data_IF_066798149608
#
_entry.id   IF_066798149608
#
_cell.length_a   1.000
_cell.length_b   1.000
_cell.length_c   1.000
_cell.angle_alpha   90.00
_cell.angle_beta   90.00
_cell.angle_gamma   90.00
#
_symmetry.space_group_name_H-M   'P 1'
#
loop_
_entity.id
_entity.type
_entity.pdbx_description
1 polymer ?
#
# COMPACT_ATOMS: atom_id res chain seq x y z
N UNK A 1 2.06 -6.01 7.16
CA UNK A 1 2.88 -5.10 6.19
C UNK A 1 4.05 -6.21 5.64
N UNK A 2 4.24 -7.33 6.27
CA UNK A 2 5.26 -8.01 5.66
C UNK A 2 4.50 -9.28 4.15
N UNK A 3 3.57 -9.63 4.97
CA UNK A 3 2.52 -10.32 3.75
C UNK A 3 2.54 -9.41 2.59
N UNK A 4 1.41 -7.99 2.93
CA UNK A 4 0.99 -7.32 2.31
C UNK A 4 2.41 -6.76 0.88
N UNK A 5 3.22 -6.78 1.62
CA UNK A 5 4.86 -6.41 0.83
C UNK A 5 5.07 -7.79 -0.03
N UNK A 6 5.05 -8.70 0.50
CA UNK A 6 5.00 -9.94 -0.03
C UNK A 6 4.39 -10.12 -1.21
N UNK A 7 3.48 -9.78 -1.08
CA UNK A 7 2.15 -10.54 -1.63
C UNK A 7 2.27 -9.33 -3.71
N UNK A 8 2.18 -7.79 -2.91
CA UNK A 8 1.80 -6.63 -3.52
C UNK A 8 3.10 -6.40 -4.70
N UNK A 9 4.31 -6.45 -3.80
CA UNK A 9 5.45 -5.96 -4.34
C UNK A 9 6.01 -7.08 -4.98
N UNK A 10 6.55 -8.36 -4.19
CA UNK A 10 7.56 -9.30 -4.82
C UNK A 10 6.29 -10.20 -5.43
N UNK A 11 5.46 -10.76 -5.22
CA UNK A 11 4.84 -11.71 -6.16
C UNK A 11 3.85 -11.15 -7.33
N UNK A 12 2.99 -9.96 -6.94
CA UNK A 12 2.06 -9.59 -8.34
C UNK A 12 2.65 -9.11 -8.74
N UNK A 13 3.85 -7.62 -8.64
CA UNK A 13 4.33 -6.74 -9.40
C UNK A 13 5.54 -7.75 -10.26
N UNK A 14 6.39 -8.93 -9.56
CA UNK A 14 7.15 -9.46 -10.54
C UNK A 14 6.46 -10.64 -11.66
N UNK A 15 5.17 -10.68 -11.32
CA UNK A 15 4.57 -11.93 -11.90
C UNK A 15 3.68 -11.27 -13.33
N UNK A 16 3.91 -9.66 -13.04
CA UNK A 16 2.84 -8.88 -14.27
C UNK A 16 4.09 -9.01 -15.73
N UNK A 17 3.77 -9.06 -16.33
CA UNK A 17 4.46 -9.23 -17.59
C UNK A 17 4.61 -7.62 -18.50
N UNK A 18 4.36 -7.04 -17.97
CA UNK A 18 4.22 -5.76 -18.84
C UNK A 18 5.11 -4.14 -18.37
N UNK A 19 4.92 -2.94 -18.91
CA UNK A 19 5.55 -1.91 -18.80
C UNK A 19 6.12 -1.89 -16.81
N UNK A 20 6.93 -1.01 -16.65
CA UNK A 20 7.03 -0.84 -14.94
C UNK A 20 5.74 0.17 -14.77
N UNK A 21 5.32 1.34 -15.50
CA UNK A 21 4.81 1.77 -14.93
C UNK A 21 2.98 1.09 -14.84
N UNK A 22 2.46 0.24 -15.88
CA UNK A 22 1.42 -0.85 -15.55
C UNK A 22 1.48 -1.48 -14.45
N UNK A 23 2.96 -2.31 -14.36
CA UNK A 23 2.85 -2.93 -13.00
C UNK A 23 2.72 -2.07 -11.65
N UNK A 24 3.23 -1.16 -11.33
CA UNK A 24 3.03 0.16 -10.76
C UNK A 24 1.66 0.50 -10.33
N UNK A 25 0.56 0.76 -11.50
CA UNK A 25 -0.55 0.97 -11.31
C UNK A 25 -1.48 -0.32 -11.07
N UNK A 26 -1.10 -1.25 -11.22
CA UNK A 26 -1.97 -2.19 -11.19
C UNK A 26 -1.69 -2.83 -9.56
N UNK A 27 -0.73 -3.31 -9.35
CA UNK A 27 -0.26 -3.26 -7.89
C UNK A 27 -0.66 -2.31 -6.91
N UNK A 28 -0.63 -1.36 -7.10
CA UNK A 28 -1.26 -0.40 -6.17
C UNK A 28 -3.03 -0.10 -6.17
N UNK A 29 -3.03 -0.21 -7.62
CA UNK A 29 -5.01 -0.33 -7.19
C UNK A 29 -5.16 -1.38 -6.62
N UNK A 30 -4.96 -2.53 -6.80
CA UNK A 30 -5.06 -4.05 -5.77
C UNK A 30 -4.83 -3.62 -4.30
N UNK A 31 -3.62 -3.16 -4.17
CA UNK A 31 -3.39 -2.74 -2.84
C UNK A 31 -4.50 -2.08 -1.99
N UNK A 32 -4.69 -0.70 -2.74
CA UNK A 32 -5.97 -0.35 -2.72
C UNK A 32 -7.35 -0.88 -2.17
N UNK A 33 -7.11 -1.26 -3.42
CA UNK A 33 -8.73 -2.27 -3.50
C UNK A 33 -8.71 -3.28 -1.42
N UNK A 34 -8.03 -3.88 -1.57
CA UNK A 34 -7.63 -4.84 -0.34
C UNK A 34 -8.31 -4.16 1.01
N UNK A 35 -7.12 -2.49 1.02
CA UNK A 35 -8.54 -1.93 2.10
C UNK A 35 -9.07 -1.36 1.72
N UNK A 36 -9.60 -1.02 1.11
CA UNK A 36 -10.98 -0.43 0.29
C UNK A 36 -12.21 -0.94 0.61
N UNK A 37 -12.26 -2.42 0.39
CA UNK A 37 -13.55 -3.13 0.44
C UNK A 37 -13.74 -3.64 1.91
N UNK A 38 -12.81 -3.95 2.92
CA UNK A 38 -13.84 -4.23 3.80
C UNK A 38 -14.27 -2.92 4.43
N UNK A 39 -14.32 -1.23 4.18
CA UNK A 39 -14.77 -0.74 4.71
C UNK A 39 -16.04 -0.48 3.94
N UNK A 40 -16.29 -1.13 2.63
CA UNK A 40 -17.32 -0.51 2.34
C UNK A 40 -19.07 -0.78 3.15
N UNK A 41 -19.78 0.04 3.74
CA UNK A 41 -20.85 0.25 4.60
C UNK A 41 -20.44 0.06 5.73
N UNK A 42 -18.75 0.46 6.20
CA UNK A 42 -18.75 0.78 7.60
C UNK A 42 -18.26 2.30 7.76
N UNK A 43 -18.03 2.90 6.87
CA UNK A 43 -17.71 3.89 6.98
C UNK A 43 -18.46 5.23 5.91
N UNK A 44 -18.51 6.46 5.83
CA UNK A 44 -19.03 7.40 4.95
C UNK A 44 -18.49 7.37 3.61
N UNK A 45 -19.15 7.42 2.58
CA UNK A 45 -18.64 8.05 1.09
C UNK A 45 -17.69 8.92 1.02
N UNK A 46 -17.94 9.86 1.39
CA UNK A 46 -16.45 10.74 1.79
C UNK A 46 -15.17 10.12 2.37
N UNK A 47 -15.94 9.72 3.35
CA UNK A 47 -14.19 9.09 4.64
C UNK A 47 -13.60 7.68 3.40
N UNK A 48 -14.42 7.24 2.65
CA UNK A 48 -14.22 6.07 1.94
C UNK A 48 -13.37 6.77 0.27
N UNK A 49 -13.61 7.85 0.32
CA UNK A 49 -12.91 8.06 -0.92
C UNK A 49 -11.46 8.13 -0.63
N UNK A 50 -11.55 9.44 0.89
CA UNK A 50 -10.42 9.59 1.45
C UNK A 50 -9.35 8.64 1.66
N UNK A 51 -10.25 7.62 2.09
CA UNK A 51 -9.10 6.87 2.49
C UNK A 51 -9.07 5.48 1.27
N UNK A 52 -9.63 5.77 0.04
CA UNK A 52 -8.97 4.99 -1.26
C UNK A 52 -7.96 5.60 -1.82
N UNK A 53 -7.93 7.44 -1.83
CA UNK A 53 -6.72 8.04 -2.30
C UNK A 53 -5.22 7.81 -1.38
N UNK A 54 -5.77 7.31 0.38
CA UNK A 54 -4.27 7.22 1.16
C UNK A 54 -3.49 5.72 0.74
N UNK A 55 -4.66 5.03 0.41
CA UNK A 55 -3.55 3.31 0.30
C UNK A 55 -3.18 3.38 -0.88
N UNK A 56 -4.17 4.13 -2.12
CA UNK A 56 -3.21 3.98 -3.60
C UNK A 56 -2.48 4.99 -3.64
N UNK A 57 -2.23 5.92 -2.98
CA UNK A 57 -1.01 6.47 -3.10
C UNK A 57 0.14 6.12 -2.09
N UNK A 58 0.18 5.60 -1.49
CA UNK A 58 0.84 4.50 -0.41
C UNK A 58 1.15 3.33 -0.79
N UNK A 59 0.53 2.59 -2.01
CA UNK A 59 1.18 1.36 -2.85
C UNK A 59 1.83 2.39 -3.72
N UNK A 60 1.70 3.10 -4.38
CA UNK A 60 2.34 3.73 -5.44
C UNK A 60 3.97 4.05 -4.95
N UNK A 61 3.93 4.75 -3.51
CA UNK A 61 4.91 4.96 -2.65
C UNK A 61 6.28 3.73 -2.41
N UNK A 62 5.11 2.66 -2.22
CA UNK A 62 6.10 1.45 -1.81
C UNK A 62 6.60 0.81 -3.05
N UNK A 63 5.69 0.69 -3.88
CA UNK A 63 6.44 0.20 -5.22
C UNK A 63 6.96 1.23 -5.64
N UNK A 64 7.63 2.54 -5.38
CA UNK A 64 8.69 3.21 -5.73
C UNK A 64 9.87 2.81 -4.63
N UNK A 65 9.78 2.25 -3.65
CA UNK A 65 10.86 2.19 -2.95
C UNK A 65 11.10 0.84 -3.40
N UNK A 66 11.01 -0.12 -3.57
CA UNK A 66 10.60 -1.54 -4.26
C UNK A 66 11.49 -1.93 -5.80
N UNK A 67 11.25 -0.44 -6.31
CA UNK A 67 12.01 -0.24 -7.66
C UNK A 67 13.06 0.22 -7.19
N UNK A 68 13.33 1.38 -6.08
CA UNK A 68 14.49 2.12 -6.57
C UNK A 68 15.56 1.32 -5.67
N UNK A 69 15.16 0.30 -4.73
CA UNK A 69 16.14 -0.46 -3.82
C UNK A 69 16.30 -1.53 -4.35
N UNK A 70 15.26 -2.38 -5.28
CA UNK A 70 15.39 -3.77 -6.08
C UNK A 70 15.41 -4.91 -5.18
N UNK A 71 14.66 -4.54 -3.82
CA UNK A 71 14.71 -5.41 -2.84
C UNK A 71 13.11 -5.06 -1.58
N UNK A 72 12.60 -6.39 -1.58
CA UNK A 72 11.06 -5.80 -0.81
C UNK A 72 11.13 -5.58 0.78
N UNK A 73 12.27 -6.02 1.21
CA UNK A 73 12.95 -5.51 2.54
C UNK A 73 12.69 -4.11 2.85
N UNK A 74 13.55 -3.28 2.12
CA UNK A 74 13.12 -1.64 2.32
C UNK A 74 11.46 -1.41 2.04
N UNK A 75 10.74 -1.95 1.01
CA UNK A 75 9.20 -1.69 1.36
C UNK A 75 8.61 -2.33 2.21
N UNK A 76 9.09 -3.49 2.91
CA UNK A 76 8.87 -3.84 4.30
C UNK A 76 8.79 -2.80 5.52
N UNK A 77 9.97 -2.74 5.14
CA UNK A 77 10.62 -1.50 6.27
C UNK A 77 9.91 -0.57 6.43
N UNK A 78 9.70 0.66 5.25
CA UNK A 78 9.13 1.54 5.03
C UNK A 78 7.41 1.45 5.73
N UNK A 79 6.83 0.47 4.94
CA UNK A 79 5.52 0.19 5.62
C UNK A 79 5.15 -0.27 6.82
N UNK A 80 6.17 -0.84 7.40
CA UNK A 80 6.18 -0.92 8.97
C UNK A 80 6.45 0.42 9.56
N UNK A 81 7.49 0.90 9.50
CA UNK A 81 7.87 2.38 9.81
C UNK A 81 6.30 3.19 9.75
N UNK A 82 5.78 3.68 8.73
CA UNK A 82 4.65 4.30 8.18
C UNK A 82 3.60 4.42 9.29
N UNK A 83 3.40 2.32 9.75
CA UNK A 83 2.40 1.79 10.26
C UNK A 83 2.27 1.94 12.09
N UNK A 84 3.80 1.91 12.41
CA UNK A 84 4.26 2.28 13.59
C UNK A 84 3.64 3.82 13.87
N UNK A 85 4.42 5.05 13.12
CA UNK A 85 4.25 6.34 13.14
C UNK A 85 2.71 6.62 13.29
N UNK A 86 1.42 6.20 12.05
CA UNK A 86 0.17 5.85 12.44
C UNK A 86 0.16 5.78 13.74
N UNK A 87 0.33 4.14 14.16
CA UNK A 87 -0.66 3.73 15.63
C UNK A 87 0.39 5.12 17.26
N UNK A 88 1.09 5.32 16.75
CA UNK A 88 1.89 6.50 17.89
C UNK A 88 0.94 7.84 18.03
N UNK A 89 0.88 8.27 17.12
CA UNK A 89 -0.33 9.33 16.55
C UNK A 89 -1.39 9.07 17.14
N UNK A 90 -1.84 7.99 16.57
CA UNK A 90 -3.24 7.70 17.13
C UNK A 90 -3.09 7.34 19.03
N UNK A 91 -2.37 7.17 19.42
CA UNK A 91 -2.19 6.86 20.92
C UNK A 91 -1.95 8.13 21.42
N UNK A 92 -1.47 9.13 21.20
CA UNK A 92 -0.96 10.56 21.68
C UNK A 92 -2.02 11.32 21.82
N UNK A 93 -2.85 10.84 20.63
CA UNK A 93 -4.02 12.02 20.49
C UNK A 93 -5.24 11.73 20.60
N UNK A 94 -5.27 10.72 21.74
CA UNK A 94 -6.36 10.22 22.77
C UNK A 94 -5.84 10.72 24.10
#
# INVERSE_FOLDING_TARGET
PILEELIFRWFIFSSINKSLIIKVIVSSILFGLMHFIPSIGAISLNELCLQSIQYVSAGIAFCLVYIKRGNVVFGIAAHMSINLMHNLMYLVNQ
#
